data_IF_643302766463
#
_entry.id   IF_643302766463
#
_cell.length_a   1.000
_cell.length_b   1.000
_cell.length_c   1.000
_cell.angle_alpha   90.00
_cell.angle_beta   90.00
_cell.angle_gamma   90.00
#
_symmetry.space_group_name_H-M   'P 1'
#
loop_
_entity.id
_entity.type
_entity.pdbx_description
1 polymer ?
#
# COMPACT_ATOMS: atom_id res chain seq x y z
N UNK A 1 28.79 5.57 0.40
CA UNK A 1 27.12 5.13 1.43
C UNK A 1 26.91 4.55 -0.14
N UNK A 2 26.77 3.25 -0.06
CA UNK A 2 25.58 2.65 -0.74
C UNK A 2 24.08 2.91 -0.98
N UNK A 3 23.58 3.44 -1.48
CA UNK A 3 21.90 3.68 -2.02
C UNK A 3 21.49 2.03 -1.65
N UNK A 4 21.35 1.29 -0.18
CA UNK A 4 20.83 0.03 -0.35
C UNK A 4 19.45 0.36 -1.16
N UNK A 5 19.35 -0.27 -2.50
CA UNK A 5 18.52 -0.67 -3.72
C UNK A 5 17.55 -1.19 -2.55
N UNK A 6 16.29 -0.65 -1.78
CA UNK A 6 14.86 -1.32 -1.67
C UNK A 6 14.21 -2.07 -2.63
N UNK A 7 14.27 -3.40 -2.43
CA UNK A 7 13.77 -4.32 -3.45
C UNK A 7 11.97 -3.93 -3.38
N UNK A 8 11.93 -4.07 -4.53
CA UNK A 8 10.27 -3.44 -4.81
C UNK A 8 9.20 -3.67 -3.42
N UNK A 9 9.74 -5.16 -3.24
CA UNK A 9 9.12 -6.07 -2.47
C UNK A 9 8.91 -5.54 -0.70
N UNK A 10 9.90 -4.75 -0.57
CA UNK A 10 10.43 -3.67 0.59
C UNK A 10 9.46 -2.82 1.03
N UNK A 11 9.58 -2.10 -0.11
CA UNK A 11 9.06 -1.11 -0.45
C UNK A 11 7.07 -1.42 -0.35
N UNK A 12 6.90 -1.64 -0.96
CA UNK A 12 5.40 -3.01 -0.96
C UNK A 12 5.34 -3.11 0.06
N UNK A 13 6.01 -4.18 1.09
CA UNK A 13 5.54 -4.49 2.25
C UNK A 13 5.42 -3.06 3.51
N UNK A 14 6.54 -2.20 3.87
CA UNK A 14 6.48 -0.88 4.14
C UNK A 14 5.26 0.00 3.86
N UNK A 15 4.75 0.21 2.63
CA UNK A 15 3.33 1.02 2.05
C UNK A 15 2.15 0.03 2.75
N UNK A 16 1.91 -1.16 2.74
CA UNK A 16 1.27 -1.76 3.32
C UNK A 16 1.04 -1.70 4.64
N UNK A 17 1.86 -2.04 5.24
CA UNK A 17 1.89 -1.67 6.88
C UNK A 17 1.79 0.12 7.17
N UNK A 18 2.29 0.66 6.56
CA UNK A 18 2.33 2.18 6.68
C UNK A 18 0.57 2.60 6.41
N UNK A 19 -0.16 2.09 5.44
CA UNK A 19 -1.27 2.63 5.22
C UNK A 19 -2.29 1.43 5.62
N UNK A 20 -1.91 0.62 6.73
CA UNK A 20 -2.80 -0.50 7.38
C UNK A 20 -3.68 -0.93 6.49
N UNK A 21 -3.02 -0.95 5.00
CA UNK A 21 -3.76 -1.75 4.10
C UNK A 21 -5.03 -3.29 4.18
N UNK A 22 -4.00 -4.50 5.15
CA UNK A 22 -5.26 -4.89 4.87
C UNK A 22 -5.40 -5.35 6.86
N UNK A 23 -5.18 -4.51 7.55
CA UNK A 23 -5.21 -5.13 9.13
C UNK A 23 -4.29 -3.64 10.12
N UNK A 24 -4.67 -4.11 11.46
CA UNK A 24 -3.69 -3.42 12.38
C UNK A 24 -3.33 -4.58 13.02
N UNK A 25 -2.35 -4.28 14.22
CA UNK A 25 -1.83 -5.28 15.09
C UNK A 25 -2.07 -4.66 16.54
N UNK A 26 -3.04 -5.13 17.48
CA UNK A 26 -3.40 -4.77 18.54
C UNK A 26 -3.28 -5.63 19.50
N UNK A 27 -2.50 -5.84 20.88
CA UNK A 27 -1.91 -6.01 21.79
C UNK A 27 -1.28 -7.55 20.80
N UNK A 28 -0.33 -7.03 19.96
CA UNK A 28 0.23 -8.32 19.52
C UNK A 28 -0.93 -9.54 18.53
N UNK A 29 -1.87 -9.43 18.51
CA UNK A 29 -3.04 -9.86 17.63
C UNK A 29 -3.10 -8.99 16.42
N UNK A 30 -3.25 -10.24 14.88
CA UNK A 30 -3.28 -9.23 13.71
C UNK A 30 -5.11 -9.12 13.95
N UNK A 31 -5.59 -8.04 13.63
CA UNK A 31 -7.12 -7.88 13.13
C UNK A 31 -7.06 -6.99 11.91
N UNK A 32 -7.53 -7.90 10.55
CA UNK A 32 -8.02 -7.70 9.58
C UNK A 32 -9.25 -6.58 9.13
N UNK A 33 -8.53 -5.76 8.13
CA UNK A 33 -10.01 -5.37 7.47
C UNK A 33 -11.08 -5.98 7.15
N UNK A 34 -12.03 -5.50 7.46
CA UNK A 34 -13.16 -5.71 6.38
C UNK A 34 -12.87 -6.25 5.18
N UNK A 35 -12.97 -7.41 4.27
CA UNK A 35 -12.60 -7.67 3.03
C UNK A 35 -13.33 -6.75 2.27
N UNK A 36 -14.56 -6.10 2.22
CA UNK A 36 -14.93 -4.83 1.44
C UNK A 36 -14.37 -3.07 1.43
N UNK A 37 -13.62 -3.25 2.55
CA UNK A 37 -12.68 -2.40 3.09
C UNK A 37 -11.42 -2.56 1.96
N UNK A 38 -10.85 -3.62 2.41
CA UNK A 38 -9.59 -3.66 1.75
C UNK A 38 -10.16 -3.11 -0.19
N UNK A 39 -10.28 -4.37 -0.13
CA UNK A 39 -11.24 -3.75 -2.10
C UNK A 39 -11.20 -2.21 -2.21
N UNK A 40 -12.02 -1.82 -1.50
CA UNK A 40 -12.01 -0.50 -1.77
C UNK A 40 -10.81 0.47 -1.76
N UNK A 41 -10.19 0.26 -0.55
CA UNK A 41 -8.50 0.85 -0.91
C UNK A 41 -7.73 0.26 -1.71
N UNK A 42 -7.94 -0.79 -1.97
CA UNK A 42 -7.19 -1.56 -3.22
C UNK A 42 -7.60 -0.50 -4.38
N UNK A 43 -8.62 -0.54 -4.62
CA UNK A 43 -9.40 0.16 -6.07
C UNK A 43 -8.89 1.80 -5.82
N UNK A 44 -9.05 2.20 -4.64
CA UNK A 44 -8.90 3.78 -4.58
C UNK A 44 -7.15 3.97 -5.08
N UNK A 45 -6.64 3.37 -4.65
CA UNK A 45 -4.89 3.18 -4.89
C UNK A 45 -4.89 3.05 -6.05
N UNK A 46 -5.31 2.21 -6.92
CA UNK A 46 -4.86 1.91 -7.90
C UNK A 46 -5.53 2.61 -8.85
N UNK A 47 -7.05 3.65 -8.95
CA UNK A 47 -7.27 4.60 -9.27
C UNK A 47 -6.47 6.11 -9.23
N UNK A 48 -5.40 6.51 -8.29
CA UNK A 48 -4.99 7.25 -7.78
C UNK A 48 -3.68 6.93 -8.79
N UNK A 49 -2.80 6.02 -8.88
CA UNK A 49 -1.76 5.18 -9.74
C UNK A 49 -2.28 5.98 -11.41
N UNK A 50 -3.33 5.29 -11.56
CA UNK A 50 -3.61 5.76 -13.40
C UNK A 50 -3.91 6.82 -13.82
N UNK A 51 -4.58 7.94 -12.29
CA UNK A 51 -4.36 9.25 -12.63
C UNK A 51 -2.83 10.09 -12.64
N UNK A 52 -2.05 9.69 -11.58
CA UNK A 52 -0.63 10.01 -11.91
C UNK A 52 0.02 9.54 -13.68
N UNK A 53 -0.19 8.43 -13.92
CA UNK A 53 -0.22 8.38 -15.13
C UNK A 53 -0.50 9.09 -16.52
N UNK A 54 -1.57 9.56 -16.21
CA UNK A 54 -2.42 10.25 -16.94
C UNK A 54 -2.25 11.70 -17.48
N UNK A 55 -1.57 11.93 -15.71
CA UNK A 55 -0.78 13.36 -15.44
C UNK A 55 0.75 13.56 -16.05
N UNK A 56 1.89 12.51 -16.46
CA UNK A 56 2.89 12.10 -16.25
C UNK A 56 3.38 12.10 -18.15
N UNK A 57 2.21 12.21 -18.78
CA UNK A 57 2.21 12.11 -20.41
C UNK A 57 2.57 13.90 -20.97
N UNK A 58 3.34 13.93 -20.87
CA UNK A 58 4.50 15.15 -21.32
C UNK A 58 5.30 15.10 -21.98
#
# INVERSE_FOLDING_TARGET
MGIKKETSQIALARYIDDKKLLGNIRNGIFIPLKFSTILKETNTIWNEMLRDKSIGIK
#
